data_IF_961294906629
#
_entry.id   IF_961294906629
#
_cell.length_a   1.000
_cell.length_b   1.000
_cell.length_c   1.000
_cell.angle_alpha   90.00
_cell.angle_beta   90.00
_cell.angle_gamma   90.00
#
_symmetry.space_group_name_H-M   'P 1'
#
loop_
_entity.id
_entity.type
_entity.pdbx_description
1 polymer ?
#
# COMPACT_ATOMS: atom_id res chain seq x y z
N UNK A 1 43.60 -78.50 -41.30
CA UNK A 1 42.97 -78.40 -40.57
C UNK A 1 42.05 -77.49 -40.17
N UNK A 2 40.79 -76.82 -40.35
CA UNK A 2 40.44 -75.64 -40.08
C UNK A 2 40.03 -75.33 -38.82
N UNK A 3 39.92 -74.32 -38.10
CA UNK A 3 38.78 -74.24 -37.00
C UNK A 3 38.27 -72.52 -37.56
N UNK A 4 37.22 -72.79 -37.69
CA UNK A 4 35.93 -71.69 -37.36
C UNK A 4 35.90 -70.68 -36.27
N UNK A 5 36.65 -69.21 -36.12
CA UNK A 5 36.54 -68.45 -35.20
C UNK A 5 35.08 -67.85 -35.37
N UNK A 6 34.41 -67.83 -34.28
CA UNK A 6 33.36 -66.69 -34.52
C UNK A 6 33.24 -65.37 -33.68
N UNK A 7 32.47 -64.73 -34.80
CA UNK A 7 32.60 -63.23 -33.83
C UNK A 7 31.53 -63.14 -33.36
N UNK A 8 31.19 -62.26 -32.09
CA UNK A 8 30.55 -61.81 -31.57
C UNK A 8 30.47 -60.32 -31.62
N UNK A 9 28.98 -59.59 -32.26
CA UNK A 9 28.73 -58.45 -32.48
C UNK A 9 28.00 -57.94 -31.27
N UNK A 10 28.73 -57.39 -30.14
CA UNK A 10 28.45 -56.57 -29.10
C UNK A 10 27.67 -55.37 -29.68
N UNK A 11 26.05 -55.25 -29.57
CA UNK A 11 25.23 -54.44 -29.73
C UNK A 11 25.30 -53.42 -28.21
N UNK A 12 26.79 -52.17 -28.15
CA UNK A 12 25.98 -51.08 -27.30
C UNK A 12 25.50 -50.54 -27.24
N UNK A 13 24.16 -50.50 -26.14
CA UNK A 13 23.49 -49.48 -25.82
C UNK A 13 23.46 -48.58 -25.33
N UNK A 14 23.64 -47.25 -26.05
CA UNK A 14 23.63 -46.12 -25.33
C UNK A 14 22.53 -45.50 -24.79
N UNK A 15 22.64 -45.09 -23.44
CA UNK A 15 21.58 -44.48 -22.93
C UNK A 15 22.35 -43.04 -22.45
N UNK A 16 21.43 -42.35 -23.25
CA UNK A 16 21.39 -40.93 -23.25
C UNK A 16 21.13 -40.32 -22.05
N UNK A 17 21.81 -40.05 -20.77
CA UNK A 17 20.97 -40.08 -19.58
C UNK A 17 21.02 -38.00 -19.90
N UNK A 18 19.45 -37.84 -19.92
CA UNK A 18 19.23 -36.54 -20.15
C UNK A 18 19.84 -35.88 -18.53
N UNK A 19 20.37 -35.13 -18.91
CA UNK A 19 20.50 -34.16 -17.62
C UNK A 19 20.08 -33.34 -17.35
N UNK A 20 19.14 -33.08 -16.38
CA UNK A 20 17.94 -32.20 -16.10
C UNK A 20 19.05 -31.33 -15.83
N UNK A 21 18.99 -29.97 -16.04
CA UNK A 21 20.11 -28.80 -15.85
C UNK A 21 19.14 -28.39 -14.22
N UNK A 22 19.75 -27.97 -13.61
CA UNK A 22 19.58 -27.57 -12.29
C UNK A 22 18.04 -26.55 -13.27
N UNK A 23 17.17 -26.61 -12.13
CA UNK A 23 15.90 -25.60 -12.45
C UNK A 23 16.70 -24.52 -11.91
N UNK A 24 16.85 -23.36 -13.15
CA UNK A 24 17.15 -21.91 -12.24
C UNK A 24 16.33 -21.66 -11.10
N UNK A 25 16.98 -21.07 -10.00
CA UNK A 25 16.50 -20.43 -8.52
C UNK A 25 15.19 -19.15 -9.37
N UNK A 26 14.08 -19.32 -9.34
CA UNK A 26 13.56 -17.99 -9.46
C UNK A 26 14.31 -16.91 -9.15
N UNK A 27 14.47 -16.09 -9.67
CA UNK A 27 15.26 -14.91 -9.15
C UNK A 27 14.50 -14.19 -8.57
N UNK A 28 14.68 -13.46 -6.93
CA UNK A 28 13.86 -13.27 -6.01
C UNK A 28 13.53 -11.94 -6.42
N UNK A 29 12.16 -11.65 -6.08
CA UNK A 29 11.52 -10.34 -6.81
C UNK A 29 10.92 -9.10 -5.35
N UNK A 30 11.84 -8.24 -5.51
CA UNK A 30 11.90 -7.09 -4.55
C UNK A 30 10.83 -6.29 -4.68
N UNK A 31 9.83 -6.37 -3.75
CA UNK A 31 8.50 -5.46 -3.80
C UNK A 31 8.48 -4.35 -2.71
N UNK A 32 8.87 -2.64 -2.97
CA UNK A 32 8.34 -1.90 -1.48
C UNK A 32 6.98 -1.70 -1.70
N UNK A 33 6.73 -1.50 -0.91
CA UNK A 33 4.70 -0.91 -0.62
C UNK A 33 4.34 -0.02 0.31
N UNK A 34 3.53 0.22 0.32
CA UNK A 34 3.11 1.26 1.24
C UNK A 34 2.87 0.80 2.63
N UNK A 35 3.16 0.96 3.68
CA UNK A 35 3.17 0.17 5.42
C UNK A 35 1.78 -0.08 5.60
N UNK A 36 0.55 0.76 5.30
CA UNK A 36 -0.08 0.24 5.65
C UNK A 36 -1.24 -1.15 4.88
N UNK A 37 -0.17 -1.88 3.55
CA UNK A 37 -0.04 -2.93 3.01
C UNK A 37 0.35 -4.27 3.57
N UNK A 38 1.59 -4.07 4.72
CA UNK A 38 2.20 -4.53 5.42
C UNK A 38 1.11 -6.04 5.27
N UNK A 39 0.32 -5.97 6.73
CA UNK A 39 -0.37 -7.35 7.01
C UNK A 39 -0.91 -8.15 5.87
N UNK A 40 -1.56 -7.24 4.89
CA UNK A 40 -1.97 -7.55 3.59
C UNK A 40 -0.98 -8.69 2.80
N UNK A 41 0.15 -7.80 2.75
CA UNK A 41 1.25 -8.14 1.51
C UNK A 41 1.73 -9.59 2.21
N UNK A 42 2.33 -9.59 3.73
CA UNK A 42 2.69 -10.69 4.35
C UNK A 42 2.06 -12.00 4.70
N UNK A 43 0.84 -11.51 5.11
CA UNK A 43 -0.20 -12.57 5.53
C UNK A 43 -1.22 -13.34 4.26
N UNK A 44 -1.12 -12.61 3.14
CA UNK A 44 -2.30 -12.98 2.37
C UNK A 44 -1.34 -12.89 0.63
N UNK A 45 -0.98 -11.76 0.21
CA UNK A 45 -0.43 -11.73 -1.16
C UNK A 45 1.18 -12.60 -1.11
N UNK A 46 2.01 -12.43 -0.17
CA UNK A 46 3.26 -12.97 -0.39
C UNK A 46 2.94 -14.78 -0.30
N UNK A 47 2.12 -14.87 0.68
CA UNK A 47 2.14 -16.44 0.60
C UNK A 47 1.40 -17.29 -0.66
N UNK A 48 0.28 -16.39 -1.08
CA UNK A 48 -0.41 -16.74 -2.61
C UNK A 48 0.80 -16.88 -3.54
N UNK A 49 1.29 -15.69 -3.73
CA UNK A 49 2.70 -15.49 -4.57
C UNK A 49 3.57 -16.49 -4.18
N UNK A 50 3.83 -17.09 -3.29
CA UNK A 50 4.84 -18.28 -2.94
C UNK A 50 4.04 -19.30 -3.73
N UNK A 51 3.06 -19.71 -3.59
CA UNK A 51 2.25 -20.89 -4.30
C UNK A 51 1.89 -20.60 -5.34
N UNK A 52 2.73 -19.78 -6.19
CA UNK A 52 2.58 -19.65 -7.30
C UNK A 52 4.07 -19.82 -8.42
N UNK A 53 4.91 -20.25 -7.15
CA UNK A 53 6.07 -20.12 -7.43
C UNK A 53 6.87 -18.64 -7.97
N UNK A 54 6.54 -17.80 -7.14
CA UNK A 54 7.05 -16.26 -7.23
C UNK A 54 7.81 -16.12 -5.87
N UNK A 55 9.03 -16.38 -5.88
CA UNK A 55 9.94 -15.76 -4.65
C UNK A 55 9.92 -14.06 -4.21
N UNK A 56 8.95 -13.47 -3.61
CA UNK A 56 8.57 -12.23 -3.10
C UNK A 56 8.93 -12.02 -1.83
N UNK A 57 10.00 -10.58 -1.80
CA UNK A 57 10.61 -10.06 -0.91
C UNK A 57 10.43 -9.05 -0.85
N UNK A 58 9.47 -8.39 0.28
CA UNK A 58 8.95 -7.14 0.27
C UNK A 58 9.27 -6.13 1.97
N UNK A 59 9.69 -4.65 1.81
CA UNK A 59 9.74 -3.95 2.30
C UNK A 59 8.21 -3.21 2.40
N UNK A 60 7.54 -2.91 3.21
CA UNK A 60 6.44 -1.66 4.14
C UNK A 60 7.02 -0.29 4.93
N UNK A 61 6.78 0.21 4.62
CA UNK A 61 7.16 1.87 4.84
C UNK A 61 6.12 3.31 4.10
N UNK A 62 6.45 4.12 4.95
CA UNK A 62 5.76 5.07 4.23
C UNK A 62 5.98 5.59 2.55
N UNK A 63 4.65 5.35 2.26
CA UNK A 63 5.32 5.72 0.61
C UNK A 63 6.14 7.41 0.02
N UNK A 64 6.32 8.05 0.77
CA UNK A 64 7.02 9.27 0.58
C UNK A 64 8.32 8.60 0.72
N UNK A 65 8.99 7.98 2.35
CA UNK A 65 10.00 7.59 2.63
C UNK A 65 10.82 6.48 1.63
N UNK A 66 9.97 5.64 0.82
CA UNK A 66 10.07 4.34 -0.18
C UNK A 66 10.38 5.32 -1.74
N UNK A 67 9.44 6.57 -2.30
CA UNK A 67 10.12 7.15 -2.95
C UNK A 67 11.34 7.44 -3.15
N UNK A 68 12.06 8.22 -1.36
CA UNK A 68 12.84 8.73 -1.48
C UNK A 68 14.35 8.07 -1.33
N UNK A 69 14.01 7.15 -1.28
CA UNK A 69 15.31 5.70 -0.97
C UNK A 69 15.58 5.34 -2.73
N UNK A 70 14.25 5.41 -3.29
CA UNK A 70 14.27 5.10 -4.92
C UNK A 70 15.23 6.32 -5.95
N UNK A 71 14.69 7.17 -5.88
CA UNK A 71 15.23 8.44 -6.14
C UNK A 71 16.53 8.70 -5.42
N UNK A 72 16.75 8.45 -4.54
CA UNK A 72 18.72 8.28 -4.10
C UNK A 72 19.06 7.43 -4.50
N UNK A 73 18.68 6.52 -5.17
CA UNK A 73 19.24 5.33 -5.54
C UNK A 73 19.60 4.30 -4.73
N UNK A 74 19.30 4.45 -3.28
CA UNK A 74 19.66 3.73 -1.97
C UNK A 74 18.64 2.10 -1.80
N UNK A 75 17.57 2.18 -3.04
CA UNK A 75 17.00 1.38 -2.88
C UNK A 75 16.39 0.96 -4.78
N UNK A 76 16.75 0.00 -5.21
CA UNK A 76 16.08 -0.48 -6.39
C UNK A 76 15.31 -2.00 -6.54
N UNK A 77 13.59 -1.07 -6.30
CA UNK A 77 12.61 -2.63 -6.32
C UNK A 77 12.64 -2.87 -7.69
N UNK A 78 12.45 -4.27 -8.03
CA UNK A 78 11.17 -4.81 -9.27
C UNK A 78 9.87 -4.22 -8.99
N UNK A 79 9.47 -3.97 -7.88
CA UNK A 79 8.13 -3.02 -7.96
C UNK A 79 7.71 -2.38 -6.40
N UNK A 80 6.86 -1.35 -7.00
CA UNK A 80 6.77 -0.78 -5.84
C UNK A 80 5.40 0.17 -6.08
N UNK A 81 4.85 0.10 -4.89
CA UNK A 81 3.64 -0.15 -4.90
C UNK A 81 3.09 1.25 -3.02
N UNK A 82 2.42 2.14 -4.06
CA UNK A 82 2.47 3.68 -3.36
C UNK A 82 0.73 3.95 -2.73
N UNK A 83 0.50 3.99 -1.50
CA UNK A 83 -0.86 4.86 -0.95
C UNK A 83 -0.91 5.80 -1.76
N UNK A 84 -0.09 6.82 -2.65
CA UNK A 84 -0.53 7.79 -3.19
C UNK A 84 -0.05 7.85 -4.68
N UNK A 85 -1.15 7.90 -6.01
CA UNK A 85 -0.54 7.53 -7.22
C UNK A 85 0.25 8.81 -8.05
N UNK A 86 0.16 10.13 -7.24
CA UNK A 86 0.61 11.23 -7.33
C UNK A 86 2.28 11.43 -6.84
N UNK A 87 2.31 10.32 -5.86
CA UNK A 87 3.71 10.42 -5.70
C UNK A 87 4.95 9.86 -6.63
N UNK A 88 4.03 8.00 -7.06
CA UNK A 88 4.61 7.64 -8.50
C UNK A 88 4.96 8.47 -9.14
N UNK A 89 4.33 9.71 -9.50
CA UNK A 89 4.54 11.10 -10.71
C UNK A 89 5.42 11.70 -10.51
N UNK A 90 5.94 11.43 -8.94
CA UNK A 90 6.82 12.83 -8.75
C UNK A 90 8.57 12.07 -9.19
N UNK A 91 8.56 10.53 -9.54
CA UNK A 91 9.57 9.70 -10.13
C UNK A 91 9.87 9.91 -11.40
N UNK A 92 8.76 10.41 -12.17
CA UNK A 92 8.79 9.95 -13.92
C UNK A 92 9.25 11.70 -14.22
N UNK A 93 9.35 11.48 -15.50
CA UNK A 93 9.76 12.36 -16.47
C UNK A 93 11.41 12.50 -16.37
N UNK A 94 11.94 13.30 -17.08
CA UNK A 94 13.63 13.80 -17.10
C UNK A 94 14.13 14.30 -16.34
N UNK A 95 13.44 15.28 -15.26
CA UNK A 95 14.34 15.63 -14.51
C UNK A 95 14.24 14.91 -12.68
N UNK A 96 13.63 13.48 -13.34
CA UNK A 96 14.03 12.32 -12.16
C UNK A 96 14.78 11.52 -12.63
N UNK A 97 15.22 11.62 -13.71
CA UNK A 97 16.02 10.38 -14.59
C UNK A 97 14.63 9.21 -15.25
N UNK A 98 13.33 9.42 -15.40
CA UNK A 98 13.34 8.58 -15.87
C UNK A 98 12.61 7.35 -14.65
N UNK A 99 13.32 7.72 -13.36
CA UNK A 99 12.74 6.16 -12.39
C UNK A 99 11.77 5.72 -12.50
N UNK A 100 10.63 6.01 -13.49
CA UNK A 100 9.42 5.44 -13.30
C UNK A 100 9.01 6.02 -14.93
N UNK A 101 8.29 5.23 -15.68
CA UNK A 101 7.66 5.78 -17.09
C UNK A 101 5.89 5.28 -16.77
N UNK A 102 5.45 4.44 -16.06
CA UNK A 102 4.18 4.64 -16.07
C UNK A 102 3.79 4.20 -15.01
N UNK A 103 2.40 4.08 -14.03
CA UNK A 103 2.09 3.71 -13.12
C UNK A 103 0.36 2.99 -13.42
N UNK A 104 -0.17 2.23 -12.40
CA UNK A 104 -1.50 1.57 -12.53
C UNK A 104 -2.20 2.34 -11.29
N UNK A 105 -3.47 2.83 -10.97
CA UNK A 105 -4.06 2.86 -9.87
C UNK A 105 -5.25 1.63 -10.14
N UNK A 106 -5.16 0.83 -8.97
CA UNK A 106 -5.85 -0.25 -8.80
C UNK A 106 -6.80 -0.52 -7.97
N UNK A 107 -6.71 0.06 -6.56
CA UNK A 107 -7.54 0.05 -5.55
C UNK A 107 -7.42 1.56 -5.16
N UNK A 108 -8.87 1.69 -3.96
CA UNK A 108 -8.85 2.94 -3.27
C UNK A 108 -9.15 2.54 -1.80
N UNK A 109 -9.06 3.09 -1.07
CA UNK A 109 -9.00 2.83 0.08
C UNK A 109 -9.32 3.85 1.35
N UNK A 110 -10.26 3.93 2.41
CA UNK A 110 -10.47 5.25 3.47
C UNK A 110 -10.19 5.27 4.47
N UNK A 111 -10.14 6.67 4.83
CA UNK A 111 -9.90 7.01 6.19
C UNK A 111 -10.54 6.37 7.27
N UNK A 112 -10.53 6.01 8.95
CA UNK A 112 -11.13 5.78 9.50
C UNK A 112 -10.71 6.49 10.91
N UNK A 113 -11.13 6.32 11.79
CA UNK A 113 -10.66 6.12 13.64
C UNK A 113 -10.88 4.55 13.85
N UNK A 114 -9.60 3.90 14.08
CA UNK A 114 -9.41 2.70 14.87
C UNK A 114 -8.89 3.54 16.01
N UNK A 115 -9.67 2.74 16.82
CA UNK A 115 -9.90 2.41 18.59
C UNK A 115 -9.39 1.41 19.42
N UNK A 116 -8.78 1.68 20.33
CA UNK A 116 -8.41 0.11 21.39
C UNK A 116 -9.43 -0.29 22.14
N UNK A 117 -9.69 -1.64 21.86
CA UNK A 117 -11.26 -1.54 22.85
C UNK A 117 -10.77 -2.01 24.47
N UNK A 118 -9.60 -1.88 24.79
CA UNK A 118 -8.76 -1.60 26.51
C UNK A 118 -9.08 -0.13 26.56
N UNK A 119 -9.61 0.66 25.86
CA UNK A 119 -9.41 2.28 25.99
C UNK A 119 -10.13 2.82 26.88
N UNK A 120 -10.04 3.54 28.11
CA UNK A 120 -11.54 4.09 28.53
C UNK A 120 -12.54 4.91 27.98
N UNK A 121 -12.06 5.46 26.41
CA UNK A 121 -13.09 5.93 26.06
C UNK A 121 -13.78 5.31 24.78
N UNK A 122 -13.57 3.67 24.37
CA UNK A 122 -13.79 2.83 23.65
C UNK A 122 -15.75 2.66 23.67
N UNK A 123 -16.63 2.90 24.76
CA UNK A 123 -17.77 3.48 24.51
C UNK A 123 -17.96 4.73 24.08
N UNK A 124 -17.24 5.64 24.29
CA UNK A 124 -17.62 6.99 23.33
C UNK A 124 -17.31 6.39 22.08
N UNK A 125 -16.41 6.07 21.22
CA UNK A 125 -16.51 5.15 20.17
C UNK A 125 -17.68 4.53 19.55
N UNK A 126 -18.42 3.53 20.28
CA UNK A 126 -19.62 2.65 20.25
C UNK A 126 -20.73 3.94 20.22
N UNK A 127 -20.58 5.09 20.74
CA UNK A 127 -21.83 6.00 21.12
C UNK A 127 -21.53 6.79 19.68
N UNK A 128 -20.78 6.89 18.98
CA UNK A 128 -20.32 7.16 17.74
C UNK A 128 -21.33 6.49 16.74
N UNK A 129 -21.09 5.01 16.27
CA UNK A 129 -21.04 4.24 15.88
C UNK A 129 -22.52 4.16 15.64
N UNK A 130 -23.12 3.97 16.99
CA UNK A 130 -24.39 4.11 17.05
C UNK A 130 -25.42 5.40 16.84
N UNK A 131 -24.59 6.75 16.52
CA UNK A 131 -25.29 7.65 15.99
C UNK A 131 -26.04 8.88 17.50
N UNK A 132 -25.23 8.34 18.88
CA UNK A 132 -25.48 8.83 20.03
C UNK A 132 -24.45 9.82 20.29
N UNK A 133 -22.93 9.91 19.98
CA UNK A 133 -22.50 10.78 20.22
C UNK A 133 -21.42 11.65 18.99
N UNK A 134 -21.12 12.62 18.62
CA UNK A 134 -20.69 12.71 17.72
C UNK A 134 -18.96 12.99 17.67
N UNK A 135 -18.74 12.44 16.69
CA UNK A 135 -16.74 12.13 16.63
C UNK A 135 -15.96 13.03 16.78
N UNK A 136 -16.54 14.41 16.52
CA UNK A 136 -15.86 15.69 16.60
C UNK A 136 -15.74 15.67 18.01
N UNK A 137 -16.70 15.52 19.37
CA UNK A 137 -17.00 16.21 20.48
C UNK A 137 -16.03 14.61 20.79
N UNK A 138 -16.11 13.87 20.84
CA UNK A 138 -14.80 12.66 20.63
C UNK A 138 -13.85 12.51 20.92
N UNK A 139 -12.97 13.38 19.39
CA UNK A 139 -11.55 13.17 19.25
C UNK A 139 -11.45 14.47 20.33
N UNK A 140 -11.96 15.14 20.67
CA UNK A 140 -11.36 16.17 21.79
C UNK A 140 -11.61 16.46 22.92
N UNK A 141 -11.89 14.98 23.61
CA UNK A 141 -12.34 14.53 25.05
C UNK A 141 -10.55 14.74 25.70
N UNK A 142 -11.03 15.65 26.74
CA UNK A 142 -9.56 15.52 27.60
C UNK A 142 -9.40 14.25 28.02
N UNK A 143 -7.28 13.85 27.62
CA UNK A 143 -6.67 12.71 27.96
C UNK A 143 -6.94 11.72 26.30
N UNK A 144 -7.64 12.00 25.39
CA UNK A 144 -7.76 11.03 24.72
C UNK A 144 -6.31 11.20 23.74
N UNK A 145 -5.41 9.62 24.35
CA UNK A 145 -3.61 9.87 23.27
C UNK A 145 -4.42 9.22 21.51
N UNK A 146 -4.17 10.40 20.92
CA UNK A 146 -4.74 10.00 19.36
C UNK A 146 -3.37 9.42 18.97
N UNK A 147 -3.26 8.67 17.59
CA UNK A 147 -1.69 8.58 16.80
C UNK A 147 -2.00 9.18 15.70
N UNK A 148 -1.28 8.92 15.24
CA UNK A 148 -1.14 9.75 12.91
C UNK A 148 0.29 8.93 12.71
N UNK A 149 0.39 8.91 11.70
CA UNK A 149 1.68 8.88 11.16
C UNK A 149 2.18 10.24 10.51
N UNK A 150 3.55 10.07 10.28
CA UNK A 150 4.41 11.54 9.82
C UNK A 150 3.86 11.92 8.61
N UNK A 151 3.30 13.32 8.05
CA UNK A 151 2.98 13.81 7.00
C UNK A 151 4.29 14.14 5.95
N UNK A 152 5.23 14.19 6.73
CA UNK A 152 6.37 14.33 6.03
C UNK A 152 7.04 13.09 5.03
N UNK A 153 6.63 11.43 5.52
CA UNK A 153 7.01 10.46 5.25
C UNK A 153 5.90 9.61 4.71
N UNK A 154 4.79 9.94 4.97
CA UNK A 154 3.72 8.90 4.68
C UNK A 154 2.23 9.62 4.63
N UNK A 155 1.31 9.06 2.94
CA UNK A 155 0.32 9.43 2.70
C UNK A 155 -0.51 9.64 3.48
N UNK A 156 -0.68 9.02 4.63
CA UNK A 156 -1.79 8.94 6.12
C UNK A 156 -1.53 9.78 6.36
N UNK A 157 -0.53 10.14 6.89
CA UNK A 157 0.20 11.66 7.40
C UNK A 157 -0.55 13.09 7.02
N UNK A 158 -0.51 12.98 5.97
CA UNK A 158 -1.00 14.31 5.07
C UNK A 158 -2.17 14.34 4.71
N UNK A 159 -2.81 12.94 4.83
CA UNK A 159 -4.39 12.64 4.58
C UNK A 159 -5.60 12.91 5.55
N UNK A 160 -4.46 12.41 7.03
CA UNK A 160 -5.19 12.94 8.01
C UNK A 160 -5.17 14.54 7.91
N UNK A 161 -4.49 15.61 7.90
CA UNK A 161 -4.34 16.77 7.72
C UNK A 161 -5.63 16.97 7.00
N UNK A 162 -5.76 16.44 5.52
CA UNK A 162 -7.34 16.64 5.28
C UNK A 162 -8.05 16.70 6.05
N UNK A 163 -7.96 15.28 6.40
CA UNK A 163 -9.44 14.82 7.04
C UNK A 163 -10.06 15.77 7.93
N UNK A 164 -9.32 16.04 8.72
CA UNK A 164 -9.50 17.03 9.96
C UNK A 164 -9.90 18.49 9.62
N UNK A 165 -9.53 19.11 8.76
CA UNK A 165 -10.11 20.53 7.42
C UNK A 165 -11.20 19.69 7.24
N UNK A 166 -11.52 19.04 6.59
CA UNK A 166 -13.02 18.40 5.90
C UNK A 166 -13.72 17.91 7.16
N UNK A 167 -13.70 17.60 8.11
CA UNK A 167 -14.40 17.18 9.12
C UNK A 167 -14.33 18.68 9.69
N UNK A 168 -13.47 19.60 9.99
CA UNK A 168 -14.11 20.83 10.75
C UNK A 168 -15.49 21.60 10.05
N UNK A 169 -15.09 21.56 8.45
CA UNK A 169 -16.21 21.93 7.58
C UNK A 169 -17.45 21.04 7.82
N UNK A 170 -17.30 19.91 7.34
CA UNK A 170 -18.50 18.70 7.48
C UNK A 170 -19.63 19.15 9.23
N UNK A 171 -19.18 19.40 10.28
CA UNK A 171 -19.25 19.55 11.29
C UNK A 171 -19.79 20.82 11.81
N UNK A 172 -19.87 21.87 11.34
CA UNK A 172 -19.32 23.35 11.04
C UNK A 172 -19.01 23.57 12.51
N UNK A 173 -17.55 23.61 12.78
CA UNK A 173 -16.95 23.35 13.70
C UNK A 173 -15.56 24.04 13.93
N UNK A 174 -15.30 25.35 13.01
CA UNK A 174 -14.19 26.17 13.44
C UNK A 174 -12.87 25.94 14.24
N UNK A 175 -11.62 25.89 13.81
CA UNK A 175 -10.62 25.34 14.65
C UNK A 175 -10.59 24.19 15.24
N UNK A 176 -11.53 23.35 14.76
CA UNK A 176 -11.73 22.04 15.57
C UNK A 176 -10.23 21.43 14.81
N UNK A 177 -9.96 21.43 13.41
CA UNK A 177 -8.67 20.74 13.02
C UNK A 177 -7.30 21.22 13.55
N UNK A 178 -7.35 22.46 14.14
CA UNK A 178 -6.48 22.84 15.19
C UNK A 178 -5.83 22.67 16.30
N UNK A 179 -7.30 22.53 16.87
CA UNK A 179 -7.25 21.68 18.57
C UNK A 179 -6.86 20.57 18.45
N UNK A 180 -7.45 19.69 17.47
CA UNK A 180 -7.41 18.22 16.83
C UNK A 180 -5.55 17.51 16.98
N UNK A 181 -5.06 18.54 16.33
CA UNK A 181 -3.72 17.99 15.34
C UNK A 181 -2.69 18.70 16.29
N UNK A 182 -3.08 20.43 16.78
CA UNK A 182 -2.03 20.73 16.93
C UNK A 182 -1.11 21.48 15.50
N UNK A 183 0.37 21.54 15.61
CA UNK A 183 0.97 20.90 14.17
C UNK A 183 0.74 20.03 13.34
N UNK A 184 1.61 20.52 11.77
CA UNK A 184 1.49 19.18 11.01
C UNK A 184 2.11 18.16 11.58
N UNK A 185 3.06 18.34 12.38
CA UNK A 185 3.89 17.51 12.93
C UNK A 185 4.17 17.47 14.86
N UNK A 186 3.17 17.39 15.08
CA UNK A 186 2.80 17.55 16.22
C UNK A 186 3.65 15.96 16.72
N UNK A 187 4.58 16.03 17.37
CA UNK A 187 5.82 15.17 18.02
C UNK A 187 4.98 14.06 18.87
N UNK A 188 3.82 14.64 19.82
CA UNK A 188 2.81 13.60 20.74
C UNK A 188 1.84 13.33 20.29
N UNK A 189 1.76 13.14 18.50
CA UNK A 189 0.82 12.03 18.21
C UNK A 189 1.49 11.33 16.58
N UNK A 190 2.67 11.72 16.55
CA UNK A 190 3.45 11.60 15.55
C UNK A 190 4.02 9.91 15.79
N UNK A 191 4.15 8.92 14.96
CA UNK A 191 4.87 7.82 15.06
C UNK A 191 4.90 6.72 13.71
N UNK A 192 5.83 6.14 13.37
CA UNK A 192 5.89 5.66 12.00
C UNK A 192 5.28 4.26 12.21
N UNK A 193 4.69 4.12 10.93
CA UNK A 193 3.28 3.28 10.48
C UNK A 193 3.32 2.40 11.74
N UNK A 194 3.96 1.34 11.62
CA UNK A 194 4.24 -0.25 12.41
C UNK A 194 4.55 0.54 13.57
N UNK A 195 4.87 0.95 14.39
CA UNK A 195 4.77 1.93 15.95
C UNK A 195 3.19 2.16 16.31
N UNK A 196 2.69 2.99 14.94
CA UNK A 196 1.21 3.51 15.68
C UNK A 196 0.27 2.39 15.91
N UNK A 197 0.41 1.24 15.09
CA UNK A 197 -0.30 0.12 15.19
C UNK A 197 -0.24 -1.03 16.18
N UNK A 198 0.78 -0.84 16.63
CA UNK A 198 1.38 -2.01 18.00
C UNK A 198 0.79 -1.41 19.16
N UNK A 199 1.11 0.07 19.44
CA UNK A 199 0.25 1.02 20.43
C UNK A 199 -0.80 1.10 20.42
N UNK A 200 -1.44 1.41 19.67
CA UNK A 200 -3.04 0.68 19.47
C UNK A 200 -3.90 -0.54 20.22
N UNK A 201 -2.96 -1.27 19.36
CA UNK A 201 -3.03 -2.46 19.58
C UNK A 201 -2.67 -2.74 21.08
N UNK A 202 -1.81 -2.78 21.52
CA UNK A 202 -1.25 -2.31 22.94
C UNK A 202 -1.84 -1.39 24.15
N UNK A 203 -2.94 -0.23 23.87
CA UNK A 203 -3.77 0.42 24.23
C UNK A 203 -3.07 1.61 24.96
N UNK A 204 -1.71 1.37 24.55
CA UNK A 204 -0.48 2.93 24.62
C UNK A 204 -1.30 4.18 24.17
N UNK A 205 -2.07 3.81 23.04
CA UNK A 205 -3.00 5.13 22.23
C UNK A 205 -4.44 4.45 22.23
N UNK A 206 -5.21 5.29 22.57
CA UNK A 206 -6.78 5.27 22.79
C UNK A 206 -7.66 5.14 21.48
N UNK A 207 -7.14 5.99 20.37
CA UNK A 207 -7.43 6.03 19.06
C UNK A 207 -6.36 6.60 18.07
N UNK A 208 -6.73 6.39 16.39
CA UNK A 208 -5.39 6.09 15.92
C UNK A 208 -6.45 6.77 14.22
N UNK A 209 -5.57 7.30 13.29
CA UNK A 209 -5.89 7.60 12.18
C UNK A 209 -5.40 6.50 11.51
N UNK A 210 -6.24 5.91 10.63
CA UNK A 210 -5.84 4.48 10.17
C UNK A 210 -6.54 4.57 8.46
N UNK A 211 -6.40 3.98 7.70
CA UNK A 211 -6.80 3.27 6.49
C UNK A 211 -8.40 2.00 7.11
N UNK A 212 -8.92 1.88 6.47
CA UNK A 212 -10.01 0.73 7.02
C UNK A 212 -9.54 -0.20 6.10
N UNK A 213 -8.68 -0.70 5.65
CA UNK A 213 -7.26 -1.62 5.31
C UNK A 213 -7.04 -2.38 6.43
N UNK A 214 -6.28 -1.24 7.44
CA UNK A 214 -5.21 -1.35 8.44
C UNK A 214 -5.96 -2.32 9.39
N UNK A 215 -7.23 -1.47 9.77
CA UNK A 215 -8.32 -2.10 10.49
C UNK A 215 -8.99 -3.31 10.29
N UNK A 216 -9.30 -3.13 8.94
CA UNK A 216 -9.50 -5.34 8.84
C UNK A 216 -8.93 -6.33 9.05
N UNK A 217 -7.29 -5.82 8.46
CA UNK A 217 -6.28 -6.64 8.64
C UNK A 217 -5.82 -7.13 10.52
N UNK A 218 -5.84 -5.89 10.83
CA UNK A 218 -6.05 -6.08 12.44
C UNK A 218 -7.09 -6.61 13.73
N UNK A 219 -8.21 -7.06 12.17
CA UNK A 219 -9.52 -6.66 13.69
C UNK A 219 -9.97 -5.47 14.22
N UNK A 220 -9.30 -4.52 14.52
CA UNK A 220 -9.30 -3.36 15.11
C UNK A 220 -10.73 -2.46 15.04
N UNK A 221 -11.59 -2.18 16.23
CA UNK A 221 -12.77 -1.65 15.59
C UNK A 221 -12.51 -0.21 15.73
N UNK A 222 -13.50 0.64 14.67
CA UNK A 222 -13.47 1.57 13.58
C UNK A 222 -14.71 2.62 13.58
N UNK A 223 -14.72 3.76 13.64
CA UNK A 223 -15.41 4.54 13.89
C UNK A 223 -14.99 5.04 11.77
N UNK A 224 -16.23 5.07 11.01
CA UNK A 224 -16.27 5.73 10.14
C UNK A 224 -16.11 7.29 9.75
N UNK A 225 -15.21 7.67 9.39
CA UNK A 225 -15.17 9.10 9.13
C UNK A 225 -16.30 9.38 7.99
N UNK A 226 -17.47 10.91 7.96
CA UNK A 226 -18.12 10.93 6.94
C UNK A 226 -17.84 10.70 5.59
N UNK A 227 -18.29 10.88 4.79
CA UNK A 227 -18.12 10.66 3.07
C UNK A 227 -16.85 11.78 2.43
N UNK A 228 -17.54 12.72 3.22
CA UNK A 228 -17.27 14.01 2.56
C UNK A 228 -15.80 14.56 3.33
N UNK A 229 -15.44 13.72 4.38
CA UNK A 229 -13.93 13.74 4.94
C UNK A 229 -13.24 12.19 4.86
N UNK A 230 -13.56 10.81 4.14
CA UNK A 230 -13.28 9.92 4.45
C UNK A 230 -11.83 9.26 3.84
N UNK A 231 -11.82 10.89 2.77
CA UNK A 231 -11.13 10.93 0.87
C UNK A 231 -11.21 9.07 0.61
N UNK A 232 -11.92 8.58 0.67
CA UNK A 232 -12.93 7.19 0.06
C UNK A 232 -13.29 6.76 -1.51
N UNK A 233 -14.01 7.93 -1.38
CA UNK A 233 -15.22 8.24 -2.39
C UNK A 233 -14.43 9.11 -4.21
N UNK A 234 -14.25 8.46 -4.69
CA UNK A 234 -14.17 9.32 -6.05
C UNK A 234 -15.20 10.28 -6.28
N UNK A 235 -16.34 9.98 -6.10
CA UNK A 235 -17.30 11.13 -5.89
C UNK A 235 -17.02 12.08 -5.56
N UNK A 236 -16.29 12.34 -4.62
CA UNK A 236 -16.55 13.50 -3.57
C UNK A 236 -14.97 14.38 -4.07
N UNK A 237 -14.39 14.29 -4.80
CA UNK A 237 -12.94 14.67 -5.44
C UNK A 237 -12.72 15.83 -4.88
N UNK A 238 -13.69 16.97 -5.59
CA UNK A 238 -13.98 18.43 -5.57
C UNK A 238 -14.16 18.26 -4.25
N UNK A 239 -14.87 17.57 -3.25
CA UNK A 239 -15.24 18.12 -1.94
C UNK A 239 -13.67 18.09 -1.27
N UNK A 240 -12.71 16.84 -1.53
CA UNK A 240 -10.99 16.94 -0.74
C UNK A 240 -10.53 17.64 -1.55
N UNK A 241 -10.71 18.71 -2.67
CA UNK A 241 -9.51 18.86 -3.10
C UNK A 241 -10.00 20.50 -2.70
N UNK A 242 -10.71 20.57 -2.17
CA UNK A 242 -11.33 21.90 -0.76
C UNK A 242 -10.08 22.14 0.45
N UNK A 243 -9.78 20.51 0.65
CA UNK A 243 -8.30 20.90 1.50
C UNK A 243 -7.38 20.48 1.37
N UNK A 244 -5.97 22.07 1.78
CA UNK A 244 -4.73 21.75 1.45
C UNK A 244 -3.79 22.25 2.80
N UNK A 245 -2.74 21.48 2.79
CA UNK A 245 -1.95 22.22 3.63
C UNK A 245 -0.46 21.62 2.74
N UNK A 246 0.36 22.70 3.42
CA UNK A 246 1.78 23.13 2.77
C UNK A 246 2.85 22.29 4.01
N UNK A 247 3.42 21.52 3.58
CA UNK A 247 4.51 20.30 4.45
C UNK A 247 5.90 20.66 3.58
N UNK A 248 7.24 21.00 4.41
CA UNK A 248 8.28 20.68 3.57
C UNK A 248 8.44 21.98 2.45
N UNK A 249 7.36 23.36 2.62
CA UNK A 249 7.53 23.95 1.20
C UNK A 249 6.51 23.42 0.21
N UNK A 250 5.56 22.15 0.15
CA UNK A 250 5.00 21.76 -0.95
C UNK A 250 3.67 21.83 -0.68
N UNK A 251 3.00 22.45 -1.06
CA UNK A 251 1.17 22.44 -1.08
C UNK A 251 1.17 20.93 -1.81
N UNK A 252 0.00 20.17 -0.83
CA UNK A 252 -0.61 19.15 -1.36
C UNK A 252 -1.83 19.37 -1.08
N UNK A 253 -2.84 18.91 -2.01
CA UNK A 253 -3.94 19.17 -2.54
C UNK A 253 -5.19 17.63 -1.69
N UNK A 254 -5.95 17.81 -1.24
CA UNK A 254 -6.73 16.47 -1.23
C UNK A 254 -7.25 15.78 -1.63
N UNK A 255 -7.35 14.41 -2.22
CA UNK A 255 -7.95 13.58 -3.23
C UNK A 255 -8.27 12.08 -2.55
N UNK A 256 -8.91 11.44 -3.25
CA UNK A 256 -8.85 10.54 -3.11
C UNK A 256 -7.88 9.43 -3.02
N UNK A 257 -7.92 8.48 -1.29
CA UNK A 257 -7.13 8.11 -1.10
C UNK A 257 -7.09 6.27 -2.12
N UNK A 258 -6.02 6.09 -2.65
CA UNK A 258 -5.86 5.44 -3.43
C UNK A 258 -4.91 4.23 -3.61
N UNK A 259 -4.38 3.27 -4.00
CA UNK A 259 -2.69 2.67 -4.35
C UNK A 259 -2.48 2.35 -5.78
N UNK A 260 -1.23 2.39 -6.20
CA UNK A 260 -1.07 2.49 -7.31
C UNK A 260 0.37 1.95 -7.27
N UNK A 261 0.34 1.10 -8.51
CA UNK A 261 1.50 -0.08 -8.59
C UNK A 261 2.40 0.68 -10.19
N UNK A 262 3.78 0.10 -9.88
CA UNK A 262 4.59 0.35 -11.07
C UNK A 262 5.49 -0.47 -11.05
N UNK A 263 6.27 -0.94 -11.88
CA UNK A 263 7.80 -1.78 -12.12
C UNK A 263 8.64 -0.39 -12.63
N UNK A 264 9.32 -0.30 -11.55
CA UNK A 264 10.78 0.85 -11.85
C UNK A 264 11.66 0.30 -13.14
N UNK A 265 11.96 1.53 -13.95
CA UNK A 265 12.42 1.41 -14.98
C UNK A 265 14.11 0.59 -15.18
N UNK A 266 14.53 0.64 -13.50
CA UNK A 266 16.08 -0.09 -13.34
C UNK A 266 16.00 -1.33 -12.75
N UNK A 267 14.43 -1.76 -12.51
CA UNK A 267 14.23 -3.34 -11.71
C UNK A 267 15.18 -4.43 -12.12
N UNK A 268 15.61 -4.60 -11.27
CA UNK A 268 16.77 -5.87 -11.52
C UNK A 268 16.04 -7.02 -12.14
N UNK A 269 14.66 -7.29 -11.65
CA UNK A 269 13.94 -8.60 -12.04
C UNK A 269 12.43 -8.30 -12.82
N UNK A 270 12.39 -7.53 -14.04
CA UNK A 270 11.63 -7.26 -14.60
C UNK A 270 10.43 -8.73 -15.09
N UNK A 271 11.48 -9.25 -15.43
CA UNK A 271 9.70 -10.59 -15.78
C UNK A 271 9.23 -11.08 -14.41
N UNK A 272 10.13 -11.38 -13.32
CA UNK A 272 9.72 -11.59 -12.17
C UNK A 272 8.77 -10.21 -11.57
N UNK A 273 8.95 -9.13 -11.82
CA UNK A 273 8.26 -8.30 -11.44
C UNK A 273 6.72 -8.49 -12.43
N UNK A 274 6.92 -8.48 -13.44
CA UNK A 274 5.54 -8.31 -14.57
C UNK A 274 4.76 -9.64 -14.07
N UNK A 275 4.87 -11.33 -13.77
CA UNK A 275 4.61 -12.09 -13.18
C UNK A 275 3.75 -11.67 -11.82
N UNK A 276 4.62 -11.17 -11.00
CA UNK A 276 3.99 -10.67 -9.92
C UNK A 276 2.72 -9.49 -9.87
N UNK A 277 2.80 -8.84 -11.14
CA UNK A 277 2.20 -7.59 -11.03
C UNK A 277 0.46 -8.60 -11.21
N UNK A 278 0.57 -9.46 -12.63
CA UNK A 278 -0.08 -10.00 -13.18
C UNK A 278 -1.19 -10.57 -12.12
N UNK A 279 -0.32 -11.50 -11.42
CA UNK A 279 -1.01 -12.16 -9.99
C UNK A 279 -1.75 -11.11 -9.32
N UNK A 280 -1.33 -10.00 -8.97
CA UNK A 280 -1.75 -9.00 -8.05
C UNK A 280 -2.92 -8.36 -8.55
N UNK A 281 -2.90 -8.09 -10.01
CA UNK A 281 -4.12 -7.63 -10.64
C UNK A 281 -4.97 -8.64 -10.99
N UNK A 282 -4.79 -10.44 -11.39
CA UNK A 282 -6.02 -11.05 -11.12
C UNK A 282 -7.24 -11.14 -10.59
N UNK A 283 -7.84 -11.80 -11.01
CA UNK A 283 -9.15 -12.38 -9.84
C UNK A 283 -8.87 -12.91 -8.71
N UNK A 284 -7.57 -13.52 -8.46
CA UNK A 284 -7.08 -14.70 -7.22
C UNK A 284 -6.72 -13.15 -6.68
N UNK A 285 -6.08 -12.34 -6.90
CA UNK A 285 -5.45 -11.29 -6.52
C UNK A 285 -6.39 -10.30 -6.14
N UNK A 286 -7.01 -10.05 -6.81
CA UNK A 286 -8.37 -9.10 -6.21
C UNK A 286 -8.96 -9.64 -5.20
N UNK A 287 -9.74 -11.40 -4.80
CA UNK A 287 -10.21 -11.63 -4.25
C UNK A 287 -9.56 -11.62 -2.62
N UNK A 288 -7.94 -11.69 -2.74
CA UNK A 288 -7.65 -11.43 -1.17
C UNK A 288 -7.48 -10.08 -1.43
N UNK A 289 -7.17 -8.89 -2.26
CA UNK A 289 -7.74 -7.31 -1.87
C UNK A 289 -8.60 -6.90 -1.26
N UNK A 290 -9.99 -7.69 -1.81
CA UNK A 290 -11.16 -7.34 -1.56
C UNK A 290 -11.09 -7.69 0.19
N UNK A 291 -10.67 -9.14 0.63
CA UNK A 291 -10.80 -9.48 2.04
C UNK A 291 -9.66 -8.94 2.60
N UNK A 292 -8.91 -8.27 2.28
CA UNK A 292 -7.90 -7.64 3.27
C UNK A 292 -8.44 -6.31 3.35
N UNK A 293 -9.78 -5.82 3.32
CA UNK A 293 -10.54 -4.30 3.33
C UNK A 293 -10.05 -3.30 2.19
N UNK A 294 -9.26 -3.79 0.86
CA UNK A 294 -9.22 -2.83 -0.01
C UNK A 294 -10.69 -2.00 -0.94
N UNK A 295 -11.04 -1.38 -1.45
CA UNK A 295 -11.57 -1.16 -2.75
C UNK A 295 -10.85 -1.11 -3.93
N UNK A 296 -11.04 -2.69 -5.04
CA UNK A 296 -10.62 -2.90 -6.18
C UNK A 296 -11.44 -1.76 -6.84
N UNK A 297 -10.46 -1.08 -7.98
CA UNK A 297 -11.48 -0.54 -8.82
C UNK A 297 -11.23 -0.95 -10.52
N UNK A 298 -11.58 -0.55 -11.19
CA UNK A 298 -11.25 -0.52 -13.00
C UNK A 298 -9.48 0.18 -12.42
N UNK A 299 -8.59 -0.88 -13.32
CA UNK A 299 -7.33 -0.34 -13.25
C UNK A 299 -7.22 0.82 -14.56
N UNK A 300 -6.45 1.93 -13.92
CA UNK A 300 -6.53 3.43 -13.94
C UNK A 300 -4.90 3.47 -14.67
N UNK A 301 -4.51 3.33 -15.67
CA UNK A 301 -2.85 3.80 -16.31
C UNK A 301 -2.83 5.04 -16.51
N UNK A 302 -1.25 5.03 -16.18
CA UNK A 302 -0.93 7.28 -16.05
C UNK A 302 0.18 6.90 -16.71
N UNK A 303 1.05 7.87 -17.85
CA UNK A 303 2.08 7.74 -18.30
C UNK A 303 2.17 7.17 -19.59
N UNK A 304 3.98 6.56 -19.63
CA UNK A 304 3.68 5.67 -20.99
C UNK A 304 3.33 4.45 -21.17
N UNK A 305 2.25 4.38 -21.74
CA UNK A 305 1.49 3.02 -22.17
C UNK A 305 2.43 2.07 -22.90
N UNK A 306 3.47 2.44 -23.85
CA UNK A 306 4.41 2.30 -24.29
C UNK A 306 5.07 1.09 -23.50
N UNK A 307 5.76 2.18 -22.53
CA UNK A 307 6.73 0.96 -22.10
C UNK A 307 6.16 0.10 -20.94
N UNK A 308 4.19 -0.29 -20.90
CA UNK A 308 3.81 -1.24 -20.27
C UNK A 308 4.31 -2.27 -20.92
N UNK A 309 4.53 -3.63 -19.97
CA UNK A 309 5.14 -4.86 -20.28
C UNK A 309 3.20 -5.75 -21.39
N UNK A 310 4.25 -6.08 -22.50
CA UNK A 310 2.71 -6.38 -23.49
C UNK A 310 2.15 -7.28 -22.53
N UNK A 311 2.01 -8.41 -21.69
CA UNK A 311 0.86 -9.35 -21.12
C UNK A 311 0.64 -8.57 -20.03
N UNK A 312 0.91 -7.14 -19.60
CA UNK A 312 -0.22 -6.53 -18.61
C UNK A 312 -1.40 -5.43 -19.45
N UNK A 313 -1.02 -5.15 -20.55
CA UNK A 313 -1.77 -4.33 -21.51
C UNK A 313 -3.43 -4.67 -21.11
N UNK A 314 -3.29 -5.77 -21.39
CA UNK A 314 -5.27 -6.35 -21.74
C UNK A 314 -5.64 -6.76 -20.02
N UNK A 315 -4.68 -6.54 -19.23
CA UNK A 315 -5.17 -6.39 -17.80
C UNK A 315 -5.51 -4.75 -17.46
N UNK A 316 -4.91 -3.74 -18.43
CA UNK A 316 -4.64 -2.19 -17.87
C UNK A 316 -6.09 -1.60 -18.83
N UNK A 317 -6.74 -2.37 -19.84
CA UNK A 317 -7.43 -1.68 -20.72
C UNK A 317 -9.00 -1.58 -20.34
#
# INVERSE_FOLDING_TARGET
MMTRGAFLVSAGATLSVATLGPAGAASSIEVLYAGSLVTMMERSIVPAAAQRGLDVHGEGKGSVALANLIRGGFRSPDVFISADPALIGTLMGPPNGNLVTWYVTFATTRLVIGYAPSSPFAHSFVDVERGRARLVDVLLEPGLRLGRTDPVLDPKGYRTLFAAQLLERAAGRPGFAAKLLGENRNPAQILPEEALLARLEGGDLDAAFLYATESVARRLPAVELPKAANLGDPAQAATYASARVTIDGATRTGAPAAYALTIPSAAPNPAGATSFVEFLLSRDGHQLLVASGVTVVPPMLAGNHESVPISLRPLLA
#
